data_IF_770818457480
#
_entry.id   IF_770818457480
#
_cell.length_a   1.000
_cell.length_b   1.000
_cell.length_c   1.000
_cell.angle_alpha   90.00
_cell.angle_beta   90.00
_cell.angle_gamma   90.00
#
_symmetry.space_group_name_H-M   'P 1'
#
loop_
_entity.id
_entity.type
_entity.pdbx_description
1 polymer ?
#
# COMPACT_ATOMS: atom_id res chain seq x y z
N UNK A 1 2.33 -37.12 -6.02
CA UNK A 1 2.74 -36.27 -6.50
C UNK A 1 1.53 -35.13 -7.24
N UNK A 2 2.39 -33.72 -6.57
CA UNK A 2 1.25 -32.59 -6.17
C UNK A 2 0.79 -32.29 -7.69
N UNK A 3 0.14 -31.27 -8.07
CA UNK A 3 0.41 -30.23 -9.64
C UNK A 3 1.33 -29.61 -9.68
N UNK A 4 1.35 -28.92 -8.77
CA UNK A 4 2.70 -27.95 -8.58
C UNK A 4 3.97 -28.52 -8.74
N UNK A 5 4.34 -29.79 -8.61
CA UNK A 5 5.65 -30.26 -8.72
C UNK A 5 5.58 -30.62 -10.42
N UNK A 6 3.94 -31.61 -10.59
CA UNK A 6 4.56 -31.69 -11.81
C UNK A 6 4.89 -30.40 -12.75
N UNK A 7 4.13 -29.71 -12.53
CA UNK A 7 3.67 -28.24 -13.57
C UNK A 7 5.59 -27.72 -13.00
N UNK A 8 6.37 -28.20 -12.02
CA UNK A 8 7.70 -27.60 -11.91
C UNK A 8 8.97 -28.14 -12.29
N UNK A 9 8.62 -30.30 -12.52
CA UNK A 9 9.33 -31.46 -13.08
C UNK A 9 9.40 -31.26 -14.73
N UNK A 10 8.11 -30.74 -15.45
CA UNK A 10 8.13 -30.87 -16.25
C UNK A 10 8.57 -29.10 -16.94
N UNK A 11 9.01 -28.26 -15.96
CA UNK A 11 9.46 -27.30 -16.72
C UNK A 11 8.52 -26.14 -17.29
N UNK A 12 7.31 -26.47 -16.95
CA UNK A 12 5.98 -25.52 -17.21
C UNK A 12 6.46 -23.74 -16.49
N UNK A 13 5.90 -24.28 -15.51
CA UNK A 13 6.61 -23.22 -14.36
C UNK A 13 8.30 -23.18 -13.44
N UNK A 14 8.84 -21.82 -13.57
CA UNK A 14 9.47 -21.73 -12.88
C UNK A 14 9.62 -20.91 -11.62
N UNK A 15 8.73 -20.10 -11.05
CA UNK A 15 8.28 -19.50 -10.05
C UNK A 15 6.52 -19.56 -10.46
N UNK A 16 5.84 -18.88 -8.93
CA UNK A 16 4.80 -18.66 -8.75
C UNK A 16 3.88 -17.97 -9.37
N UNK A 17 5.13 -16.83 -9.94
CA UNK A 17 4.07 -15.93 -10.81
C UNK A 17 3.76 -16.47 -12.34
N UNK A 18 4.85 -17.80 -13.16
CA UNK A 18 4.31 -18.54 -14.37
C UNK A 18 2.91 -18.83 -13.86
N UNK A 19 2.48 -18.93 -12.71
CA UNK A 19 1.36 -19.56 -12.68
C UNK A 19 -0.16 -18.96 -13.75
N UNK A 20 0.31 -17.74 -13.55
CA UNK A 20 -0.71 -16.69 -14.17
C UNK A 20 -0.72 -16.50 -15.54
N UNK A 21 0.05 -17.14 -16.31
CA UNK A 21 0.39 -17.22 -17.85
C UNK A 21 0.26 -18.74 -18.24
N UNK A 22 -0.54 -19.88 -17.50
CA UNK A 22 -0.63 -20.93 -18.07
C UNK A 22 -1.71 -20.81 -19.10
N UNK A 23 -1.48 -21.77 -19.77
CA UNK A 23 -2.33 -22.24 -21.01
C UNK A 23 -3.19 -23.18 -20.98
N UNK A 24 -4.56 -23.71 -21.55
CA UNK A 24 -4.58 -25.11 -21.54
C UNK A 24 -3.80 -26.07 -22.35
N UNK A 25 -3.26 -25.90 -23.03
CA UNK A 25 -2.60 -26.64 -24.12
C UNK A 25 -1.45 -27.12 -23.21
N UNK A 26 -0.76 -26.42 -22.58
CA UNK A 26 0.38 -27.02 -21.73
C UNK A 26 0.14 -27.72 -20.91
N UNK A 27 -1.26 -27.81 -20.19
CA UNK A 27 -1.48 -28.47 -18.96
C UNK A 27 -2.31 -29.99 -19.48
N UNK A 28 -2.76 -29.94 -20.77
CA UNK A 28 -3.40 -30.99 -21.99
C UNK A 28 -1.99 -32.02 -21.56
N UNK A 29 -0.81 -31.58 -21.89
CA UNK A 29 0.22 -32.29 -21.75
C UNK A 29 0.52 -32.71 -21.25
N UNK A 30 -0.21 -32.66 -19.41
CA UNK A 30 0.25 -33.28 -18.58
C UNK A 30 -0.11 -34.23 -18.12
N UNK A 31 0.48 -35.94 -17.54
CA UNK A 31 -0.47 -36.84 -17.21
C UNK A 31 -1.61 -36.54 -15.93
N UNK A 32 -3.03 -37.20 -16.53
CA UNK A 32 -3.84 -37.05 -15.60
C UNK A 32 -4.91 -35.83 -15.90
N UNK A 33 -4.35 -34.65 -16.84
CA UNK A 33 -5.20 -33.63 -16.77
C UNK A 33 -5.44 -34.03 -18.08
N UNK A 34 -7.33 -33.31 -17.62
CA UNK A 34 -7.97 -33.36 -19.03
C UNK A 34 -8.19 -32.46 -19.45
N UNK A 35 -9.09 -31.79 -20.24
CA UNK A 35 -9.97 -30.90 -20.74
C UNK A 35 -10.51 -29.61 -19.70
N UNK A 36 -11.54 -30.57 -18.53
CA UNK A 36 -12.46 -30.13 -18.04
C UNK A 36 -11.58 -29.66 -16.43
N UNK A 37 -10.54 -30.76 -16.10
CA UNK A 37 -9.77 -30.23 -15.56
C UNK A 37 -8.92 -28.68 -15.32
N UNK A 38 -8.13 -28.76 -16.85
CA UNK A 38 -7.91 -27.89 -16.85
C UNK A 38 -8.45 -26.59 -17.40
N UNK A 39 -9.53 -26.73 -17.51
CA UNK A 39 -10.03 -25.59 -17.69
C UNK A 39 -10.74 -25.14 -16.19
N UNK A 40 -10.98 -25.98 -15.38
CA UNK A 40 -11.46 -25.04 -14.08
C UNK A 40 -10.15 -24.38 -13.50
N UNK A 41 -8.83 -25.11 -13.70
CA UNK A 41 -7.53 -24.73 -12.97
C UNK A 41 -7.55 -23.24 -13.51
N UNK A 42 -7.70 -22.80 -15.35
CA UNK A 42 -7.18 -21.81 -15.87
C UNK A 42 -8.43 -20.80 -14.78
N UNK A 43 -9.91 -21.46 -14.90
CA UNK A 43 -10.63 -20.33 -14.32
C UNK A 43 -9.99 -19.84 -12.96
N UNK A 44 -9.63 -21.32 -12.09
CA UNK A 44 -9.42 -20.51 -11.04
C UNK A 44 -8.57 -19.80 -10.44
N UNK A 45 -7.54 -20.31 -11.06
CA UNK A 45 -6.33 -18.72 -11.54
C UNK A 45 -6.99 -17.72 -11.71
N UNK A 46 -7.58 -17.24 -13.08
CA UNK A 46 -8.21 -16.25 -13.83
C UNK A 46 -9.01 -15.28 -12.11
N UNK A 47 -9.78 -16.35 -11.18
CA UNK A 47 -10.64 -15.73 -10.71
C UNK A 47 -9.47 -14.88 -9.26
N UNK A 48 -8.51 -15.90 -9.26
CA UNK A 48 -7.72 -15.11 -7.82
C UNK A 48 -6.37 -14.29 -8.48
N UNK A 49 -6.47 -13.60 -9.96
CA UNK A 49 -6.28 -12.41 -10.08
C UNK A 49 -6.57 -11.15 -9.57
N UNK A 50 -8.02 -10.86 -9.40
CA UNK A 50 -8.21 -9.63 -8.32
C UNK A 50 -7.90 -9.85 -6.91
N UNK A 51 -6.98 -9.81 -6.22
CA UNK A 51 -6.99 -9.90 -4.59
C UNK A 51 -7.22 -8.20 -3.98
N UNK A 52 -7.48 -8.46 -2.81
CA UNK A 52 -7.19 -7.45 -1.87
C UNK A 52 -5.71 -7.46 -1.30
N UNK A 53 -5.22 -6.10 -0.81
CA UNK A 53 -4.09 -5.40 -0.48
C UNK A 53 -3.73 -6.29 0.45
N UNK A 54 -4.25 -6.56 1.67
CA UNK A 54 -3.86 -7.18 2.67
C UNK A 54 -3.80 -8.91 1.88
N UNK A 55 -4.50 -9.73 1.33
CA UNK A 55 -4.42 -10.63 1.55
C UNK A 55 -2.97 -11.07 0.28
N UNK A 56 -2.94 -9.99 -1.07
CA UNK A 56 -1.86 -10.03 -1.28
C UNK A 56 -0.64 -10.34 -0.68
N UNK A 57 -0.19 -9.22 0.14
CA UNK A 57 0.72 -8.98 1.36
C UNK A 57 1.00 -10.21 2.23
N UNK A 58 -0.41 -11.25 2.13
CA UNK A 58 -0.03 -11.80 3.20
C UNK A 58 0.42 -13.55 1.97
N UNK A 59 0.60 -12.93 0.94
CA UNK A 59 0.46 -14.29 0.00
C UNK A 59 2.04 -14.23 -0.40
N UNK A 60 2.65 -12.80 -0.15
CA UNK A 60 4.06 -12.74 0.17
C UNK A 60 4.85 -13.90 0.48
N UNK A 61 4.55 -14.22 1.51
CA UNK A 61 4.85 -15.00 2.66
C UNK A 61 6.37 -14.75 3.66
N UNK A 62 6.19 -13.33 3.46
CA UNK A 62 7.11 -12.22 4.52
C UNK A 62 7.11 -12.93 5.78
N UNK A 63 8.16 -13.25 6.42
CA UNK A 63 8.74 -13.71 8.06
C UNK A 63 8.03 -13.19 8.54
N UNK A 64 7.16 -13.78 9.92
CA UNK A 64 6.11 -12.71 10.54
C UNK A 64 5.37 -12.12 10.42
N UNK A 65 4.84 -12.24 8.90
CA UNK A 65 4.00 -11.46 8.22
C UNK A 65 2.73 -12.17 8.35
N UNK A 66 1.90 -11.60 9.47
CA UNK A 66 0.76 -12.97 9.13
C UNK A 66 -0.67 -12.16 8.97
N UNK A 67 -1.90 -12.68 8.84
CA UNK A 67 -2.94 -11.93 8.48
C UNK A 67 -3.28 -10.71 9.20
N UNK A 68 -2.83 -10.64 10.16
CA UNK A 68 -3.24 -9.84 10.91
C UNK A 68 -2.20 -8.13 10.73
N UNK A 69 -0.72 -8.90 10.61
CA UNK A 69 0.09 -7.61 10.25
C UNK A 69 0.16 -7.51 8.91
N UNK A 70 -0.46 -8.24 7.96
CA UNK A 70 -0.47 -8.37 6.59
C UNK A 70 -2.08 -7.18 6.54
N UNK A 71 -3.03 -7.17 7.23
CA UNK A 71 -4.29 -6.06 7.25
C UNK A 71 -3.94 -4.58 7.96
N UNK A 72 -2.84 -5.18 9.21
CA UNK A 72 -2.31 -3.54 9.61
C UNK A 72 -1.57 -3.04 8.48
N UNK A 73 -0.65 -3.30 7.67
CA UNK A 73 0.26 -2.98 6.53
C UNK A 73 -0.49 -2.01 5.12
N UNK A 74 -1.36 -2.96 5.08
CA UNK A 74 -2.73 -2.74 4.16
C UNK A 74 -3.12 -1.27 4.15
N UNK A 75 -3.47 -0.86 5.20
CA UNK A 75 -3.86 0.47 6.05
C UNK A 75 -3.22 1.22 6.14
N UNK A 76 -1.98 1.22 6.51
CA UNK A 76 -0.48 1.74 7.09
C UNK A 76 -0.42 2.54 5.19
N UNK A 77 -0.32 1.55 4.08
CA UNK A 77 0.15 2.04 2.54
C UNK A 77 -0.96 1.86 2.31
N UNK A 78 -0.93 3.08 1.32
CA UNK A 78 -1.87 3.06 0.09
C UNK A 78 -1.67 1.97 -1.41
N UNK A 79 -0.80 1.88 -1.65
CA UNK A 79 0.13 0.92 -2.80
C UNK A 79 1.09 0.12 -2.22
N UNK A 80 1.32 -1.29 -2.98
CA UNK A 80 2.46 -2.15 -3.14
C UNK A 80 3.66 -1.18 -3.41
N UNK A 81 4.04 -0.22 -4.27
CA UNK A 81 4.99 0.59 -4.35
C UNK A 81 5.38 1.73 -3.38
N UNK A 82 4.60 1.88 -2.47
CA UNK A 82 5.46 2.85 -1.04
C UNK A 82 5.33 2.16 -0.30
N UNK A 83 5.07 0.73 -0.23
CA UNK A 83 5.47 -0.46 0.79
C UNK A 83 6.98 -0.69 0.53
N UNK A 84 7.11 -0.85 -0.63
CA UNK A 84 8.39 -1.81 -1.54
C UNK A 84 9.48 -0.47 -0.97
N UNK A 85 9.67 0.65 -0.93
CA UNK A 85 9.91 1.98 -0.47
C UNK A 85 9.94 2.55 0.68
N UNK A 86 9.14 2.23 1.77
CA UNK A 86 9.30 2.49 3.06
C UNK A 86 10.94 2.14 3.71
N UNK A 87 11.21 3.11 4.60
CA UNK A 87 12.03 2.89 4.70
C UNK A 87 12.06 1.95 6.79
N UNK A 88 13.17 1.66 7.16
CA UNK A 88 12.94 0.52 8.18
C UNK A 88 12.26 1.39 9.30
N UNK A 89 12.74 2.96 10.05
CA UNK A 89 11.85 3.57 11.07
C UNK A 89 10.46 3.62 10.71
N UNK A 90 10.14 4.05 9.34
CA UNK A 90 8.59 4.05 8.39
C UNK A 90 7.65 3.23 9.48
N UNK A 91 8.00 2.07 8.72
CA UNK A 91 7.81 0.45 9.43
C UNK A 91 7.79 0.49 11.00
N UNK A 92 8.47 0.48 11.37
CA UNK A 92 8.61 0.60 13.04
C UNK A 92 7.61 0.98 13.73
N UNK A 93 7.41 2.62 13.12
CA UNK A 93 6.43 3.43 13.17
C UNK A 93 5.02 3.25 13.38
N UNK A 94 4.51 2.19 12.52
CA UNK A 94 3.25 1.45 12.85
C UNK A 94 3.03 0.36 13.76
N UNK A 95 1.99 0.80 14.54
CA UNK A 95 1.29 0.10 15.30
C UNK A 95 0.91 -1.58 15.15
N UNK A 96 1.64 -2.13 16.21
CA UNK A 96 1.55 -3.61 15.74
C UNK A 96 2.80 -4.07 15.20
N UNK A 97 4.00 -3.65 14.73
CA UNK A 97 4.58 -3.73 14.00
C UNK A 97 6.04 -2.98 14.39
N UNK A 98 6.56 -4.32 15.28
CA UNK A 98 8.07 -4.15 16.43
C UNK A 98 9.07 -4.55 15.15
N UNK A 99 10.43 -4.15 15.76
CA UNK A 99 11.69 -4.12 15.12
C UNK A 99 12.22 -5.57 14.41
N UNK A 100 11.68 -6.46 14.80
CA UNK A 100 11.90 -7.97 14.27
C UNK A 100 10.92 -7.94 12.84
N UNK A 101 9.65 -7.67 13.00
CA UNK A 101 8.69 -7.88 12.02
C UNK A 101 8.87 -6.65 10.82
N UNK A 102 9.72 -5.05 11.37
CA UNK A 102 10.37 -4.40 10.60
C UNK A 102 10.93 -4.65 9.86
N UNK A 103 12.29 -5.09 10.39
CA UNK A 103 13.37 -5.84 9.44
C UNK A 103 12.75 -6.44 8.66
N UNK A 104 12.01 -7.94 8.70
CA UNK A 104 11.87 -8.69 7.80
C UNK A 104 11.50 -8.25 6.92
N UNK A 105 10.36 -7.41 6.56
CA UNK A 105 9.03 -6.82 5.87
C UNK A 105 10.41 -6.04 5.20
N UNK A 106 11.45 -4.86 5.68
CA UNK A 106 12.14 -4.15 4.86
C UNK A 106 13.29 -5.26 4.10
N UNK A 107 13.94 -5.89 4.80
CA UNK A 107 15.30 -7.00 4.19
C UNK A 107 14.18 -8.14 2.72
N UNK A 108 12.59 -7.84 2.83
CA UNK A 108 12.17 -8.70 1.91
C UNK A 108 11.96 -7.90 0.54
N UNK A 109 11.88 -6.48 1.26
CA UNK A 109 11.63 -5.65 -0.26
C UNK A 109 12.97 -5.23 -0.92
N UNK A 110 14.17 -5.13 -0.26
CA UNK A 110 15.16 -4.68 -0.59
C UNK A 110 15.90 -5.74 -1.55
N UNK A 111 15.50 -7.06 -1.64
CA UNK A 111 15.81 -8.12 -1.82
C UNK A 111 15.33 -7.83 -3.72
N UNK A 112 16.04 -7.57 -5.06
CA UNK A 112 15.68 -7.27 -5.69
C UNK A 112 14.91 -8.24 -7.04
N UNK A 113 15.16 -9.86 -6.56
CA UNK A 113 14.51 -10.95 -6.55
C UNK A 113 12.92 -10.99 -6.31
N UNK A 114 12.92 -10.53 -4.96
CA UNK A 114 11.50 -9.99 -4.47
C UNK A 114 10.31 -8.75 -5.35
N UNK A 115 11.00 -8.10 -5.37
CA UNK A 115 10.68 -6.96 -6.41
C UNK A 115 10.35 -7.49 -7.66
N UNK A 116 11.57 -7.90 -8.24
CA UNK A 116 11.49 -7.93 -9.46
C UNK A 116 9.86 -9.30 -9.97
N UNK A 117 9.56 -10.26 -8.72
CA UNK A 117 8.90 -11.67 -8.62
C UNK A 117 7.58 -10.69 -8.66
N UNK A 118 7.07 -9.28 -7.90
CA UNK A 118 6.37 -8.69 -7.39
C UNK A 118 5.88 -7.77 -9.08
N UNK A 119 6.70 -7.46 -9.36
CA UNK A 119 6.52 -7.05 -11.02
C UNK A 119 6.01 -7.95 -11.74
N UNK A 120 6.98 -9.23 -11.93
CA UNK A 120 6.09 -9.85 -13.17
C UNK A 120 4.82 -10.30 -12.30
N UNK A 121 4.26 -10.61 -11.24
CA UNK A 121 3.31 -10.92 -10.78
C UNK A 121 1.94 -9.80 -11.67
N UNK A 122 2.28 -9.06 -11.60
CA UNK A 122 1.48 -7.20 -11.88
C UNK A 122 1.24 -7.89 -13.76
N UNK A 123 2.13 -7.33 -13.98
CA UNK A 123 2.44 -7.70 -15.49
C UNK A 123 1.80 -9.27 -15.93
N UNK A 124 1.55 -10.15 -15.16
CA UNK A 124 1.01 -11.06 -15.54
C UNK A 124 -0.63 -10.79 -15.51
N UNK A 125 -0.97 -10.03 -15.02
CA UNK A 125 -2.50 -9.71 -14.73
C UNK A 125 -2.98 -10.11 -13.25
N UNK A 126 -2.27 -9.92 -12.40
CA UNK A 126 -2.83 -9.73 -11.02
C UNK A 126 -3.18 -8.18 -10.70
N UNK A 127 -4.54 -7.77 -10.57
CA UNK A 127 -4.80 -7.06 -9.90
C UNK A 127 -4.96 -7.20 -8.40
N UNK A 128 -4.44 -5.64 -7.67
CA UNK A 128 -4.39 -5.58 -6.52
C UNK A 128 -5.36 -4.60 -6.20
N UNK A 129 -6.23 -4.82 -5.05
CA UNK A 129 -7.59 -4.03 -5.14
C UNK A 129 -6.77 -3.61 -3.52
N UNK A 130 -6.45 -2.03 -3.59
CA UNK A 130 -6.32 -1.24 -2.44
C UNK A 130 -7.85 -0.87 -1.71
N UNK A 131 -7.56 -0.58 -0.30
CA UNK A 131 -8.59 -0.17 0.34
C UNK A 131 -8.95 1.47 0.18
N UNK A 132 -10.14 2.17 0.28
CA UNK A 132 -10.16 3.62 0.23
C UNK A 132 -9.24 3.63 1.92
N UNK A 133 -8.29 4.90 1.70
CA UNK A 133 -7.85 5.16 2.94
C UNK A 133 -6.38 4.45 3.35
N UNK A 134 -5.61 4.07 2.28
CA UNK A 134 -4.29 4.00 2.72
C UNK A 134 -3.71 5.34 2.30
N UNK A 135 -2.24 5.02 2.94
CA UNK A 135 -1.26 6.27 2.61
C UNK A 135 -1.07 6.68 1.13
N UNK A 136 -1.29 7.80 -0.04
CA UNK A 136 -1.20 8.08 -1.10
C UNK A 136 0.06 8.61 -0.77
N UNK A 137 1.07 8.96 -1.65
CA UNK A 137 2.13 10.32 -1.86
C UNK A 137 2.11 11.45 -2.11
N UNK A 138 0.98 11.81 -2.37
CA UNK A 138 0.15 13.39 -2.86
C UNK A 138 0.86 14.35 -1.88
N UNK A 139 1.18 14.24 -0.98
CA UNK A 139 1.29 15.13 0.11
C UNK A 139 3.04 14.77 0.81
N UNK A 140 3.76 14.04 0.11
CA UNK A 140 4.54 13.73 0.47
C UNK A 140 6.46 14.85 0.52
N UNK A 141 6.90 14.69 1.82
CA UNK A 141 7.99 15.94 2.17
C UNK A 141 7.22 17.49 2.67
N UNK A 142 5.33 17.26 2.25
CA UNK A 142 5.10 18.23 3.04
C UNK A 142 4.27 18.38 4.60
N UNK A 143 5.05 20.03 4.75
CA UNK A 143 4.20 19.98 6.27
C UNK A 143 2.78 20.73 6.49
N UNK A 144 1.91 20.26 6.68
CA UNK A 144 0.79 21.37 7.54
C UNK A 144 0.77 21.37 8.76
N UNK A 145 -0.14 23.01 8.82
CA UNK A 145 -0.74 23.10 9.85
C UNK A 145 -1.62 23.66 10.46
N UNK A 146 -2.57 23.01 11.65
CA UNK A 146 -3.94 23.33 11.50
C UNK A 146 -4.10 24.17 12.92
N UNK A 147 -4.68 25.06 12.28
CA UNK A 147 -5.24 25.94 13.46
C UNK A 147 -7.04 26.36 13.24
N UNK A 148 -7.60 26.75 14.16
CA UNK A 148 -8.34 27.35 14.26
C UNK A 148 -9.95 26.23 14.62
N UNK A 149 -10.95 26.74 14.65
CA UNK A 149 -12.27 25.34 15.06
C UNK A 149 -13.18 25.14 13.72
N UNK A 150 -13.28 24.17 13.74
CA UNK A 150 -13.75 23.40 12.69
C UNK A 150 -15.40 23.46 12.56
N UNK A 151 -16.36 23.35 11.72
CA UNK A 151 -17.59 23.36 11.81
C UNK A 151 -17.82 21.95 11.60
N UNK A 152 -17.21 21.77 10.34
CA UNK A 152 -17.74 20.13 9.81
C UNK A 152 -16.65 19.34 9.60
N UNK A 153 -15.86 19.34 10.36
CA UNK A 153 -14.94 18.00 10.56
C UNK A 153 -14.12 18.41 12.08
N UNK A 154 -13.91 17.46 12.18
CA UNK A 154 -12.96 17.15 14.00
C UNK A 154 -11.64 17.31 13.21
N UNK A 155 -11.29 17.87 13.74
CA UNK A 155 -9.31 17.97 13.80
C UNK A 155 -8.63 16.87 13.12
N UNK A 156 -9.13 15.32 14.10
CA UNK A 156 -8.18 14.26 14.06
C UNK A 156 -8.82 13.52 12.87
N UNK A 157 -10.05 13.84 12.38
CA UNK A 157 -9.97 13.95 10.85
C UNK A 157 -9.30 14.77 9.57
N UNK A 158 -9.29 15.66 10.03
CA UNK A 158 -8.14 16.41 9.22
C UNK A 158 -6.91 16.00 8.97
N UNK A 159 -6.34 15.81 10.12
CA UNK A 159 -4.91 14.93 10.54
C UNK A 159 -4.53 13.88 9.65
N UNK A 160 -5.40 13.04 9.74
CA UNK A 160 -5.78 11.50 9.31
C UNK A 160 -6.15 11.48 8.15
N UNK A 161 -6.56 12.51 7.49
CA UNK A 161 -6.54 12.50 6.13
C UNK A 161 -5.91 13.38 5.33
N UNK A 162 -4.80 14.07 6.18
CA UNK A 162 -3.63 14.51 5.42
C UNK A 162 -2.46 13.15 5.99
N UNK A 163 -2.60 12.95 6.74
CA UNK A 163 -1.21 11.85 6.65
C UNK A 163 -1.78 10.50 5.98
N UNK A 164 -3.11 10.05 5.14
CA UNK A 164 -3.25 9.01 4.94
C UNK A 164 -2.23 9.62 3.19
N UNK A 165 -2.08 10.85 2.94
CA UNK A 165 -1.68 11.36 1.95
C UNK A 165 -0.52 11.61 1.99
N UNK A 166 0.36 11.12 2.79
CA UNK A 166 1.79 11.09 3.09
C UNK A 166 2.14 12.33 3.73
N UNK A 167 1.26 13.62 3.94
CA UNK A 167 1.52 14.71 4.24
C UNK A 167 1.77 14.22 6.32
N UNK A 168 3.02 15.43 6.81
CA UNK A 168 3.21 15.55 7.62
C UNK A 168 2.36 16.96 8.81
N UNK A 169 2.03 16.51 10.20
CA UNK A 169 1.39 17.76 10.58
C UNK A 169 2.20 17.76 11.42
N UNK A 170 2.66 19.54 11.90
CA UNK A 170 3.61 19.79 13.09
C UNK A 170 2.44 20.88 13.65
N UNK A 171 2.69 21.32 15.13
CA UNK A 171 1.92 22.34 15.81
C UNK A 171 2.67 23.96 15.22
N UNK A 172 3.88 23.67 14.99
CA UNK A 172 4.42 25.35 14.65
C UNK A 172 4.71 25.56 12.91
N UNK A 173 4.06 27.07 13.08
CA UNK A 173 4.75 27.76 11.59
C UNK A 173 5.55 27.98 11.69
N UNK A 174 6.50 27.25 10.45
CA UNK A 174 7.93 27.79 9.72
C UNK A 174 8.30 27.85 8.41
N UNK A 175 9.03 28.39 7.73
CA UNK A 175 9.47 28.77 6.37
C UNK A 175 9.07 27.05 5.98
N UNK A 176 9.43 26.16 6.22
CA UNK A 176 9.37 24.65 5.38
C UNK A 176 7.28 24.30 5.45
N UNK A 177 6.66 24.95 6.49
CA UNK A 177 5.51 24.66 6.17
C UNK A 177 5.16 24.76 4.97
N UNK A 178 4.22 23.90 4.09
CA UNK A 178 3.63 23.96 2.86
C UNK A 178 2.55 24.78 3.05
N UNK A 179 1.52 24.59 3.83
CA UNK A 179 -0.09 25.30 3.80
C UNK A 179 -0.23 25.07 5.65
N UNK A 180 -1.38 26.34 5.42
CA UNK A 180 -2.01 26.05 6.90
C UNK A 180 -3.30 25.69 6.70
N UNK A 181 -4.25 25.06 7.52
CA UNK A 181 -5.43 24.59 7.17
C UNK A 181 -5.99 25.71 8.47
N UNK A 182 -7.16 26.28 7.88
CA UNK A 182 -7.72 27.26 8.93
C UNK A 182 -9.06 26.95 8.81
N UNK A 183 -9.24 27.04 10.71
CA UNK A 183 -10.78 27.28 10.79
C UNK A 183 -11.14 28.48 11.37
N UNK A 184 -11.93 28.54 11.92
CA UNK A 184 -12.68 29.97 12.65
C UNK A 184 -11.68 29.97 13.68
N UNK A 185 -11.79 31.46 13.97
CA UNK A 185 -11.33 31.59 15.12
C UNK A 185 -9.86 31.53 15.70
N UNK A 186 -9.29 31.51 14.50
CA UNK A 186 -7.47 31.66 14.20
C UNK A 186 -7.03 32.20 15.68
N UNK A 187 -5.85 31.22 15.96
CA UNK A 187 -4.70 31.82 16.99
C UNK A 187 -3.37 32.54 16.06
N UNK A 188 -2.60 32.96 16.76
CA UNK A 188 -1.33 33.66 16.74
C UNK A 188 -0.71 32.88 15.44
N UNK A 189 -1.10 31.63 14.49
CA UNK A 189 -0.42 30.76 14.06
C UNK A 189 -0.75 31.54 12.60
N UNK A 190 -1.99 31.82 11.87
CA UNK A 190 -2.37 32.83 11.38
C UNK A 190 -1.90 33.70 10.65
N UNK A 191 -1.39 34.71 11.94
CA UNK A 191 -0.44 35.80 11.97
C UNK A 191 0.87 35.49 11.28
N UNK A 192 1.37 34.44 11.53
CA UNK A 192 2.78 34.16 11.54
C UNK A 192 2.61 33.41 10.17
N UNK A 193 1.63 32.49 9.77
CA UNK A 193 1.39 32.30 8.42
C UNK A 193 1.47 33.52 7.07
N UNK A 194 0.91 34.46 7.70
CA UNK A 194 0.73 35.50 6.62
C UNK A 194 2.57 36.23 6.66
N UNK A 195 2.74 36.41 7.60
CA UNK A 195 4.14 37.27 7.53
C UNK A 195 5.23 36.23 6.65
N UNK A 196 5.00 35.04 6.78
CA UNK A 196 5.89 33.99 5.89
C UNK A 196 5.08 33.63 4.74
N UNK A 197 4.42 34.22 4.38
CA UNK A 197 3.83 33.79 2.87
C UNK A 197 3.32 32.00 2.33
N UNK A 198 2.83 31.73 4.02
CA UNK A 198 2.27 30.33 3.83
C UNK A 198 0.97 30.10 3.32
N UNK A 199 0.56 29.06 2.29
CA UNK A 199 -0.40 29.14 1.58
C UNK A 199 -1.29 28.82 2.54
N UNK A 200 -2.58 29.33 2.27
CA UNK A 200 -3.15 29.18 3.57
C UNK A 200 -4.59 28.49 3.24
N UNK A 201 -5.22 27.90 3.57
CA UNK A 201 -6.03 26.52 3.46
C UNK A 201 -7.33 26.50 4.03
N UNK A 202 -8.64 27.08 3.44
CA UNK A 202 -10.12 27.10 4.79
C UNK A 202 -10.66 25.96 4.48
N UNK A 203 -11.52 25.99 5.28
CA UNK A 203 -12.50 24.91 5.30
C UNK A 203 -12.90 24.91 4.40
N UNK A 204 -13.83 25.29 3.96
CA UNK A 204 -14.73 25.05 2.12
C UNK A 204 -13.99 24.45 1.48
N UNK A 205 -12.45 24.37 1.54
CA UNK A 205 -11.79 23.56 0.32
C UNK A 205 -11.17 22.34 1.04
N UNK A 206 -11.35 21.88 2.29
CA UNK A 206 -11.08 20.76 3.09
C UNK A 206 -11.67 19.27 2.01
N UNK A 207 -12.90 19.45 1.25
CA UNK A 207 -13.09 18.18 0.23
C UNK A 207 -12.12 17.80 -0.69
N UNK A 208 -11.44 18.67 -1.14
CA UNK A 208 -9.96 18.49 -2.18
C UNK A 208 -9.02 18.50 -1.74
N UNK A 209 -9.10 18.18 0.01
CA UNK A 209 -7.62 18.46 0.13
C UNK A 209 -7.69 16.97 0.73
N UNK A 210 -8.60 16.63 1.38
CA UNK A 210 -8.88 14.97 2.16
C UNK A 210 -9.36 13.85 1.33
#
# INVERSE_FOLDING_TARGET
>A
ESLVETLVNNHIIKNYADLYVLDIKSLLNLDRMALKSSTNLINSINKSKNITFDRFLYSLGIREVGVSTARVLSKSFSTIDILMNADKTELEMINDIGPIVGENIYTFFKLQKNKNNILKLMNNGIHIIYQEGGITQEYDGMTFVITGVFENYQRKEIEDGIRSKGGKISSTISKKTYALILGANPGSKYQKALDLNINIIEEGNLPKLL
#
